data_IF_014756433129
#
_entry.id   IF_014756433129
#
_cell.length_a   1.000
_cell.length_b   1.000
_cell.length_c   1.000
_cell.angle_alpha   90.00
_cell.angle_beta   90.00
_cell.angle_gamma   90.00
#
_symmetry.space_group_name_H-M   'P 1'
#
loop_
_entity.id
_entity.type
_entity.pdbx_description
1 polymer ?
#
# COMPACT_ATOMS: atom_id res chain seq x y z
N UNK A 1 -36.45 25.16 -11.68
CA UNK A 1 -36.48 23.56 -10.84
C UNK A 1 -35.15 22.72 -11.57
N UNK A 2 -34.89 21.86 -10.59
CA UNK A 2 -34.12 21.08 -10.80
C UNK A 2 -34.64 19.36 -11.55
N UNK A 3 -34.18 19.26 -12.65
CA UNK A 3 -34.47 17.78 -13.05
C UNK A 3 -33.97 16.88 -12.72
N UNK A 4 -34.84 15.45 -13.14
CA UNK A 4 -34.02 14.27 -12.47
C UNK A 4 -33.09 14.53 -13.12
N UNK A 5 -31.97 13.98 -12.87
CA UNK A 5 -30.66 13.38 -13.99
C UNK A 5 -31.08 12.12 -15.29
N UNK A 6 -30.39 12.16 -15.64
CA UNK A 6 -30.14 10.47 -16.73
C UNK A 6 -29.58 9.54 -15.61
N UNK A 7 -30.21 8.59 -15.41
CA UNK A 7 -29.53 7.56 -14.67
C UNK A 7 -29.18 7.90 -13.30
N UNK A 8 -30.23 8.45 -12.57
CA UNK A 8 -30.67 8.77 -11.04
C UNK A 8 -30.72 7.00 -10.21
N UNK A 9 -31.17 6.43 -10.62
CA UNK A 9 -31.61 4.99 -10.23
C UNK A 9 -30.33 4.25 -9.42
N UNK A 10 -29.20 4.22 -10.57
CA UNK A 10 -27.98 3.89 -10.70
C UNK A 10 -26.54 4.78 -10.63
N UNK A 11 -26.86 5.71 -10.38
CA UNK A 11 -26.10 6.78 -9.87
C UNK A 11 -25.54 6.84 -8.11
N UNK A 12 -24.71 6.47 -7.65
CA UNK A 12 -24.39 6.63 -6.11
C UNK A 12 -24.37 8.02 -5.59
N UNK A 13 -25.09 8.73 -4.27
CA UNK A 13 -24.69 9.56 -3.82
C UNK A 13 -23.38 9.73 -3.29
N UNK A 14 -23.07 10.88 -3.30
CA UNK A 14 -21.54 11.45 -3.38
C UNK A 14 -21.73 10.93 -1.94
N UNK A 15 -20.43 9.85 -1.66
CA UNK A 15 -20.16 9.88 -0.34
C UNK A 15 -18.92 10.31 -0.13
N UNK A 16 -18.58 10.85 1.64
CA UNK A 16 -16.85 11.44 1.44
C UNK A 16 -16.07 10.14 1.35
N UNK A 17 -15.00 10.33 0.69
CA UNK A 17 -14.43 9.38 0.28
C UNK A 17 -13.24 9.01 1.71
N UNK A 18 -13.67 8.01 2.23
CA UNK A 18 -13.01 7.46 3.46
C UNK A 18 -11.31 7.64 3.44
N UNK A 19 -10.45 8.55 3.69
CA UNK A 19 -9.25 8.72 3.80
C UNK A 19 -8.66 7.21 4.54
N UNK A 20 -7.65 6.67 3.98
CA UNK A 20 -6.82 5.66 5.15
C UNK A 20 -6.44 6.90 6.25
N UNK A 21 -6.28 6.28 7.74
CA UNK A 21 -5.34 7.22 8.65
C UNK A 21 -3.80 6.18 8.34
N UNK A 22 -2.77 7.23 8.62
CA UNK A 22 -1.74 7.04 9.09
C UNK A 22 -1.78 5.67 10.46
N UNK A 23 -0.67 5.00 10.17
CA UNK A 23 -0.89 3.73 11.16
C UNK A 23 -0.24 2.39 11.01
N UNK A 24 -0.52 1.59 11.46
CA UNK A 24 -0.28 0.11 11.13
C UNK A 24 -1.78 -0.82 11.10
N UNK A 25 -1.58 -1.57 9.93
CA UNK A 25 -2.44 -2.35 9.45
C UNK A 25 -1.49 -3.69 8.99
N UNK A 26 -2.92 -5.07 9.16
CA UNK A 26 -2.67 -5.92 8.44
C UNK A 26 -3.02 -6.27 7.02
N UNK A 27 -2.17 -6.43 6.33
CA UNK A 27 -2.11 -6.52 4.96
C UNK A 27 -2.30 -8.05 4.23
N UNK A 28 -3.03 -8.09 3.52
CA UNK A 28 -2.38 -9.29 2.42
C UNK A 28 -1.74 -9.25 1.08
N UNK A 29 -0.85 -9.78 0.83
CA UNK A 29 -0.07 -9.03 -0.73
C UNK A 29 -1.17 -10.12 -1.85
N UNK A 30 -1.81 -9.04 -2.93
CA UNK A 30 -2.57 -9.46 -3.92
C UNK A 30 -1.78 -9.84 -5.06
N UNK A 31 -0.47 -9.17 -5.03
CA UNK A 31 0.18 -9.40 -6.44
C UNK A 31 1.36 -9.08 -5.77
N UNK A 32 3.00 -9.32 -7.01
CA UNK A 32 4.08 -8.97 -6.51
C UNK A 32 4.79 -9.12 -7.81
N UNK A 33 5.59 -8.12 -8.38
CA UNK A 33 6.48 -8.39 -9.66
C UNK A 33 7.28 -7.31 -9.21
N UNK A 34 8.68 -7.30 -10.23
CA UNK A 34 10.11 -6.86 -10.41
C UNK A 34 10.13 -6.50 -11.32
N UNK A 35 10.15 -5.10 -11.60
CA UNK A 35 10.18 -3.66 -12.34
C UNK A 35 11.61 -3.00 -12.07
N UNK A 36 11.98 -2.98 -13.47
CA UNK A 36 13.49 -2.29 -13.93
C UNK A 36 13.34 -1.12 -14.34
N UNK A 37 13.45 0.32 -13.88
CA UNK A 37 14.21 1.03 -14.22
C UNK A 37 15.20 1.41 -14.71
N UNK A 38 15.38 2.64 -15.72
CA UNK A 38 16.73 3.13 -16.34
C UNK A 38 16.73 4.73 -15.60
N UNK A 39 18.08 4.67 -14.72
CA UNK A 39 18.70 5.77 -13.85
C UNK A 39 19.15 6.97 -14.64
N UNK A 40 18.86 8.16 -14.38
CA UNK A 40 19.02 8.88 -15.53
C UNK A 40 20.67 9.00 -15.86
N UNK A 41 21.42 8.53 -14.92
CA UNK A 41 23.19 8.31 -15.08
C UNK A 41 22.93 7.14 -15.98
N UNK A 42 22.69 6.61 -16.74
CA UNK A 42 23.08 5.17 -17.63
C UNK A 42 22.70 4.06 -16.73
N UNK A 43 22.47 3.81 -15.25
CA UNK A 43 22.49 2.33 -14.74
C UNK A 43 20.81 2.05 -14.33
N UNK A 44 20.77 0.64 -14.42
CA UNK A 44 19.55 -0.09 -14.04
C UNK A 44 19.18 -0.25 -12.88
N UNK A 45 18.26 0.05 -12.26
CA UNK A 45 17.96 -0.34 -10.78
C UNK A 45 16.27 -1.02 -10.56
N UNK A 46 16.57 -2.47 -10.37
CA UNK A 46 15.07 -3.19 -10.01
C UNK A 46 14.55 -2.45 -9.11
N UNK A 47 12.85 -3.11 -8.70
CA UNK A 47 12.48 -2.56 -7.63
C UNK A 47 11.11 -4.23 -7.94
N UNK A 48 10.97 -4.78 -6.44
CA UNK A 48 9.98 -5.31 -6.14
C UNK A 48 8.91 -4.70 -5.85
N UNK A 49 7.40 -4.36 -6.78
CA UNK A 49 6.50 -3.66 -6.39
C UNK A 49 5.24 -4.66 -5.38
N UNK A 50 5.06 -4.29 -4.96
CA UNK A 50 4.17 -5.34 -3.93
C UNK A 50 2.52 -4.61 -3.98
N UNK A 51 1.57 -4.98 -4.83
CA UNK A 51 0.22 -4.51 -4.61
C UNK A 51 -0.46 -5.36 -2.86
N UNK A 52 -0.99 -4.61 -2.40
CA UNK A 52 -1.38 -5.24 -0.90
C UNK A 52 -2.84 -4.48 -0.74
N UNK A 53 -3.44 -5.42 -0.27
CA UNK A 53 -4.58 -5.07 0.35
C UNK A 53 -4.98 -4.78 2.02
N UNK A 54 -5.93 -3.99 2.44
CA UNK A 54 -6.39 -4.54 3.85
C UNK A 54 -6.81 -5.58 4.22
N UNK A 55 -6.05 -6.76 5.07
CA UNK A 55 -6.82 -7.47 5.33
C UNK A 55 -7.94 -7.38 6.67
N UNK A 56 -7.87 -6.78 7.91
CA UNK A 56 -8.21 -6.96 8.69
C UNK A 56 -8.82 -5.14 9.48
N UNK A 57 -9.54 -5.46 10.41
CA UNK A 57 -9.92 -4.09 11.12
C UNK A 57 -11.10 -3.17 9.98
N UNK A 58 -11.40 -2.25 10.51
CA UNK A 58 -12.17 -0.81 10.05
C UNK A 58 -12.21 -0.83 8.49
N UNK A 59 -11.03 -0.50 7.78
CA UNK A 59 -9.93 -0.25 6.59
C UNK A 59 -10.07 -1.70 5.64
N UNK A 60 -10.92 -2.60 6.22
CA UNK A 60 -11.11 -4.04 5.34
C UNK A 60 -11.42 -4.54 3.89
N UNK A 61 -10.01 -4.25 2.85
CA UNK A 61 -10.91 -4.66 1.60
C UNK A 61 -10.72 -2.70 0.83
N UNK A 62 -10.19 -1.66 1.18
CA UNK A 62 -10.01 -0.90 1.13
C UNK A 62 -9.50 -0.25 -0.27
N UNK A 63 -8.35 -1.21 -0.60
CA UNK A 63 -7.48 -0.72 -1.71
C UNK A 63 -8.74 -1.37 -3.13
N UNK A 64 -9.49 -2.65 -2.38
CA UNK A 64 -9.88 -3.36 -3.77
C UNK A 64 -11.53 -2.46 -4.03
N UNK A 65 -11.96 -2.23 -2.63
CA UNK A 65 -12.90 -1.27 -3.17
C UNK A 65 -12.50 -0.18 -4.19
N UNK A 66 -11.48 0.55 -3.36
CA UNK A 66 -10.89 2.07 -4.44
C UNK A 66 -11.05 1.46 -6.07
N UNK A 67 -9.96 0.33 -6.02
CA UNK A 67 -10.34 -0.18 -7.87
C UNK A 67 -11.17 -0.53 -8.39
N UNK A 68 -12.21 -1.61 -7.47
CA UNK A 68 -13.45 -1.50 -8.31
C UNK A 68 -14.44 -0.16 -8.77
N UNK A 69 -14.50 0.62 -7.65
CA UNK A 69 -15.00 1.41 -7.96
C UNK A 69 -14.44 2.97 -8.77
N UNK A 70 -13.11 2.67 -9.35
CA UNK A 70 -12.59 3.30 -10.47
C UNK A 70 -12.38 2.68 -11.60
N UNK A 71 -12.20 1.03 -11.85
CA UNK A 71 -12.27 0.40 -12.78
C UNK A 71 -14.09 0.70 -13.72
N UNK A 72 -15.06 0.71 -12.68
CA UNK A 72 -16.24 1.62 -13.23
C UNK A 72 -15.98 2.73 -14.44
N UNK A 73 -15.14 3.50 -14.21
CA UNK A 73 -14.77 5.03 -14.57
C UNK A 73 -14.00 5.01 -15.64
N UNK A 74 -12.95 4.40 -15.37
CA UNK A 74 -11.87 4.12 -16.39
C UNK A 74 -11.05 2.70 -16.24
N UNK A 75 -11.48 2.10 -17.33
CA UNK A 75 -10.83 0.55 -17.70
C UNK A 75 -9.30 0.23 -17.21
N UNK A 76 -8.46 1.80 -17.73
CA UNK A 76 -6.99 2.33 -17.21
C UNK A 76 -6.76 2.42 -15.73
N UNK A 77 -7.60 2.33 -14.86
CA UNK A 77 -7.69 2.89 -13.49
C UNK A 77 -6.67 1.61 -12.42
N UNK A 78 -5.81 1.87 -12.29
CA UNK A 78 -4.62 1.67 -11.50
C UNK A 78 -4.72 1.45 -9.90
N UNK A 79 -4.16 0.01 -9.74
CA UNK A 79 -4.13 -0.15 -8.13
C UNK A 79 -3.27 0.76 -7.08
N UNK A 80 -3.88 1.33 -6.49
CA UNK A 80 -3.55 2.37 -5.75
C UNK A 80 -2.61 1.69 -3.69
N UNK A 81 -2.54 0.53 -3.74
CA UNK A 81 -2.31 0.07 -2.44
C UNK A 81 -0.94 -0.61 -2.58
N UNK A 82 0.43 -0.06 -3.32
CA UNK A 82 1.48 -0.70 -3.58
C UNK A 82 2.78 -0.46 -2.88
N UNK A 83 3.26 -1.14 -2.08
CA UNK A 83 4.60 -1.02 -1.67
C UNK A 83 6.12 -0.99 -2.88
N UNK A 84 6.68 -0.18 -2.84
CA UNK A 84 8.03 0.07 -3.67
C UNK A 84 9.38 -0.62 -2.54
N UNK A 85 9.96 -1.51 -3.06
CA UNK A 85 11.11 -2.10 -2.35
C UNK A 85 12.13 -1.78 -3.64
N UNK A 86 13.31 -0.86 -3.29
CA UNK A 86 14.42 -1.29 -4.27
C UNK A 86 15.25 -2.35 -3.97
N UNK A 87 15.43 -3.29 -5.12
CA UNK A 87 16.56 -4.37 -4.69
C UNK A 87 17.98 -3.65 -4.77
N UNK A 88 19.03 -4.67 -4.28
CA UNK A 88 20.15 -4.63 -4.44
C UNK A 88 20.71 -4.63 -5.43
N UNK A 89 21.76 -3.77 -6.09
CA UNK A 89 22.49 -3.52 -7.33
C UNK A 89 23.74 -4.31 -7.10
N UNK A 90 24.28 -4.56 -5.85
CA UNK A 90 25.53 -5.52 -5.65
C UNK A 90 26.54 -4.49 -6.18
N UNK A 91 26.85 -3.52 -6.00
CA UNK A 91 27.69 -2.82 -6.40
C UNK A 91 28.46 -1.97 -5.53
N UNK A 92 28.80 -2.46 -4.38
CA UNK A 92 29.05 -2.38 -2.92
C UNK A 92 29.23 -1.11 -2.38
N UNK A 93 28.39 -0.11 -2.99
CA UNK A 93 27.86 1.29 -2.73
C UNK A 93 27.12 0.86 -1.22
N UNK A 94 27.09 1.54 -0.42
CA UNK A 94 26.57 2.00 1.20
C UNK A 94 24.92 1.90 0.53
N UNK A 95 24.65 2.37 -0.30
CA UNK A 95 23.05 2.55 -0.93
C UNK A 95 22.53 1.14 -0.86
N UNK A 96 23.62 -0.17 -1.34
CA UNK A 96 23.33 -1.05 -1.71
C UNK A 96 23.20 -2.03 -0.63
N UNK A 97 24.16 -1.86 0.57
CA UNK A 97 24.00 -2.34 1.93
C UNK A 97 22.95 -2.29 2.51
N UNK A 98 22.30 -0.65 2.22
CA UNK A 98 21.16 -0.20 3.01
C UNK A 98 19.71 -1.15 2.25
N UNK A 99 19.75 -1.54 0.84
CA UNK A 99 19.06 -1.86 0.32
C UNK A 99 18.80 -3.11 0.62
N UNK A 100 19.88 -4.30 0.79
CA UNK A 100 19.78 -5.83 1.18
C UNK A 100 19.10 -5.43 2.97
N UNK A 101 19.81 -4.59 3.51
CA UNK A 101 18.92 -4.79 5.25
C UNK A 101 17.76 -4.62 5.38
N UNK A 102 16.93 -3.59 4.24
CA UNK A 102 15.84 -3.17 3.42
C UNK A 102 15.30 -4.29 3.58
N UNK A 103 15.60 -4.81 2.23
CA UNK A 103 14.94 -6.34 1.22
C UNK A 103 14.63 -7.69 2.75
N UNK A 104 16.18 -7.66 3.38
CA UNK A 104 16.35 -8.69 4.71
C UNK A 104 14.60 -8.56 4.90
N UNK A 105 15.00 -7.59 6.29
CA UNK A 105 13.50 -7.11 7.10
C UNK A 105 12.30 -7.05 6.32
N UNK A 106 12.34 -6.66 5.09
CA UNK A 106 10.77 -7.50 4.14
C UNK A 106 10.44 -8.48 4.02
N UNK A 107 11.57 -9.59 3.55
CA UNK A 107 11.63 -11.06 3.39
C UNK A 107 11.05 -11.21 5.21
N UNK A 108 12.31 -11.28 6.05
CA UNK A 108 11.58 -11.73 7.23
C UNK A 108 10.07 -11.11 7.88
N UNK A 109 10.17 -10.21 7.78
CA UNK A 109 8.55 -9.64 8.22
C UNK A 109 7.44 -10.69 8.07
N UNK A 110 7.78 -10.91 5.95
CA UNK A 110 6.52 -11.80 5.85
C UNK A 110 6.54 -13.15 6.62
N UNK A 111 7.84 -13.38 6.13
CA UNK A 111 8.13 -15.13 6.89
C UNK A 111 7.64 -15.42 8.00
N UNK A 112 7.66 -14.49 8.96
CA UNK A 112 7.38 -14.52 10.77
C UNK A 112 5.99 -14.63 10.86
N UNK A 113 5.46 -13.36 9.50
CA UNK A 113 4.12 -13.60 9.82
C UNK A 113 3.34 -14.69 9.44
N UNK A 114 3.99 -15.85 8.60
CA UNK A 114 3.07 -16.50 7.46
C UNK A 114 4.01 -18.20 8.31
N UNK A 115 3.84 -18.93 9.30
CA UNK A 115 3.85 -20.51 9.51
C UNK A 115 4.51 -21.17 8.67
N UNK A 116 5.20 -21.62 8.69
CA UNK A 116 5.89 -22.75 7.97
C UNK A 116 6.39 -22.41 6.82
N UNK A 117 5.75 -20.81 6.11
CA UNK A 117 7.04 -19.88 5.19
C UNK A 117 8.17 -19.76 4.62
N UNK A 118 9.12 -19.85 3.49
CA UNK A 118 9.84 -19.35 3.86
C UNK A 118 10.32 -19.05 1.82
N UNK A 119 10.87 -18.16 1.96
CA UNK A 119 10.93 -17.11 0.96
C UNK A 119 11.71 -17.81 -0.38
N UNK A 120 11.52 -18.57 -1.26
CA UNK A 120 12.44 -19.55 -2.50
C UNK A 120 12.98 -18.63 -3.33
N UNK A 121 14.63 -18.40 -3.04
CA UNK A 121 14.81 -17.37 -4.06
C UNK A 121 14.83 -18.01 -5.75
N UNK A 122 14.44 -19.02 -5.46
CA UNK A 122 14.77 -19.92 -7.04
C UNK A 122 13.69 -19.55 -7.35
N UNK A 123 12.50 -19.70 -6.99
CA UNK A 123 10.76 -19.20 -7.45
C UNK A 123 10.78 -17.71 -7.31
N UNK A 124 9.73 -16.97 -8.22
CA UNK A 124 9.11 -15.80 -9.20
C UNK A 124 8.69 -15.48 -7.70
N UNK A 125 8.86 -13.89 -7.55
CA UNK A 125 8.46 -13.35 -6.51
C UNK A 125 6.62 -13.27 -6.69
N UNK A 126 5.78 -14.22 -7.46
CA UNK A 126 4.56 -14.27 -7.71
C UNK A 126 4.21 -15.19 -6.12
N UNK A 127 5.13 -15.87 -5.37
CA UNK A 127 4.94 -17.08 -4.73
C UNK A 127 4.30 -16.20 -3.40
N UNK A 128 4.81 -14.84 -3.21
CA UNK A 128 3.98 -13.80 -2.08
C UNK A 128 3.17 -13.59 -2.39
N UNK A 129 1.77 -13.84 -3.42
CA UNK A 129 0.95 -13.74 -3.58
C UNK A 129 0.32 -14.46 -2.20
N UNK A 130 -0.42 -14.07 -2.08
CA UNK A 130 -2.09 -14.66 -0.74
C UNK A 130 -1.10 -14.47 0.62
N UNK A 131 0.35 -13.96 0.86
CA UNK A 131 0.59 -14.20 2.35
C UNK A 131 0.27 -12.52 2.99
N UNK A 132 -0.14 -12.56 3.86
CA UNK A 132 0.17 -11.63 5.26
C UNK A 132 1.07 -11.42 5.96
N UNK A 133 0.81 -9.83 6.09
CA UNK A 133 1.76 -9.50 6.79
C UNK A 133 1.60 -8.13 7.51
N UNK A 134 2.55 -7.67 8.28
CA UNK A 134 1.84 -6.37 8.96
C UNK A 134 2.75 -5.09 8.03
N UNK A 135 1.82 -4.08 7.90
CA UNK A 135 2.00 -3.19 7.07
C UNK A 135 2.15 -1.79 7.66
N UNK A 136 3.58 -1.02 8.30
CA UNK A 136 3.11 0.02 8.17
C UNK A 136 3.00 1.51 7.35
N UNK A 137 2.02 2.51 7.27
CA UNK A 137 1.63 3.77 6.32
C UNK A 137 2.25 4.73 6.66
N UNK A 138 2.62 5.50 5.56
CA UNK A 138 3.55 7.03 5.76
C UNK A 138 2.38 7.78 5.44
N UNK A 139 2.14 9.20 6.03
CA UNK A 139 1.39 10.34 5.21
C UNK A 139 2.49 10.56 3.73
N UNK A 140 2.39 11.09 2.79
CA UNK A 140 3.43 11.27 1.58
C UNK A 140 2.20 12.38 1.33
N UNK A 141 2.97 13.61 0.93
CA UNK A 141 2.33 14.73 0.01
C UNK A 141 2.21 14.31 -1.18
N UNK A 142 0.90 14.54 -2.27
CA UNK A 142 1.21 14.32 -3.57
C UNK A 142 1.26 15.45 -3.92
N UNK A 143 1.13 15.79 -5.28
CA UNK A 143 0.91 16.78 -6.25
C UNK A 143 0.57 16.50 -7.56
N UNK A 144 -0.57 16.98 -8.42
CA UNK A 144 -0.83 16.83 -9.46
C UNK A 144 -1.79 18.17 -10.03
N UNK A 145 -1.32 18.48 -11.05
CA UNK A 145 -2.08 19.98 -12.12
C UNK A 145 -2.57 21.13 -10.89
N UNK A 146 -1.84 21.65 -10.66
CA UNK A 146 -1.65 22.52 -9.33
C UNK A 146 -2.60 21.84 -7.88
N UNK A 147 -2.97 21.09 -7.91
CA UNK A 147 -3.75 19.93 -6.62
C UNK A 147 -2.32 20.03 -6.29
N UNK A 148 -2.39 19.62 -4.43
CA UNK A 148 -1.41 18.79 -3.86
C UNK A 148 -2.42 18.66 -2.47
N UNK A 149 -1.84 17.60 -1.87
CA UNK A 149 -3.05 17.04 -0.56
C UNK A 149 -1.87 15.58 0.01
N UNK A 150 -2.13 15.44 1.68
CA UNK A 150 -1.39 14.10 1.93
C UNK A 150 -1.91 13.30 2.24
N UNK A 151 -1.94 11.66 1.35
CA UNK A 151 -2.30 10.61 1.59
C UNK A 151 -1.82 9.53 2.57
N UNK A 152 -1.82 8.97 3.15
CA UNK A 152 -1.35 7.40 3.63
C UNK A 152 -0.71 6.27 2.99
N UNK A 153 0.23 6.08 2.47
CA UNK A 153 0.85 5.33 1.58
C UNK A 153 1.31 3.96 2.30
N UNK A 154 1.61 2.42 2.11
CA UNK A 154 2.63 1.97 2.13
C UNK A 154 4.08 1.77 2.48
N UNK A 155 4.51 2.19 3.87
CA UNK A 155 5.95 3.01 4.27
C UNK A 155 7.06 1.17 4.31
N UNK A 156 6.61 0.47 4.73
CA UNK A 156 7.53 -1.15 4.92
C UNK A 156 6.71 -1.87 5.89
N UNK A 157 7.17 -3.29 5.56
CA UNK A 157 6.72 -4.10 6.29
C UNK A 157 7.13 -4.48 8.05
N UNK A 158 6.25 -5.10 8.62
CA UNK A 158 6.75 -5.43 9.96
C UNK A 158 5.89 -6.84 10.39
N UNK A 159 6.44 -8.05 11.18
CA UNK A 159 5.49 -8.79 11.59
C UNK A 159 4.11 -8.65 12.08
N UNK A 160 3.45 -9.11 11.85
CA UNK A 160 1.95 -9.03 12.25
C UNK A 160 1.76 -8.89 13.42
N UNK A 161 2.58 -9.37 14.61
CA UNK A 161 2.49 -9.69 15.74
C UNK A 161 3.41 -8.04 16.35
N UNK A 162 3.92 -7.52 15.72
CA UNK A 162 4.16 -5.90 15.97
C UNK A 162 2.77 -4.92 15.61
N UNK A 163 2.47 -5.31 14.81
CA UNK A 163 0.27 -4.47 14.72
C UNK A 163 -0.19 -4.93 15.52
N UNK A 164 -0.51 -6.05 16.15
CA UNK A 164 -1.29 -6.68 17.03
C UNK A 164 -0.84 -5.90 18.55
N UNK A 165 0.40 -5.66 18.52
CA UNK A 165 1.05 -5.51 19.77
C UNK A 165 1.31 -3.35 20.38
N UNK A 166 0.63 -3.50 19.04
CA UNK A 166 1.31 -1.83 18.76
C UNK A 166 2.71 -1.86 19.19
N UNK A 167 3.56 -1.94 18.70
CA UNK A 167 5.03 -2.34 19.05
C UNK A 167 5.91 -1.83 17.42
N UNK A 168 5.10 -0.57 16.83
CA UNK A 168 5.49 -0.28 15.48
C UNK A 168 5.72 1.63 15.98
N UNK A 169 7.08 2.25 15.35
CA UNK A 169 6.81 3.62 15.15
C UNK A 169 6.27 4.20 14.05
N UNK A 170 5.60 4.85 13.77
CA UNK A 170 4.92 5.45 12.51
C UNK A 170 5.92 6.72 12.05
N UNK A 171 6.32 6.20 11.16
CA UNK A 171 7.44 7.12 10.28
C UNK A 171 7.06 9.15 10.06
N UNK A 172 8.10 9.63 10.57
CA UNK A 172 7.92 11.21 9.64
C UNK A 172 7.12 11.05 8.76
N UNK A 173 6.23 12.16 8.31
CA UNK A 173 5.38 12.43 6.60
C UNK A 173 6.69 12.99 6.26
N UNK A 174 6.26 12.38 5.15
CA UNK A 174 7.08 12.78 3.32
C UNK A 174 6.67 13.76 2.53
N UNK A 175 7.17 15.56 2.61
CA UNK A 175 6.59 16.17 2.02
C UNK A 175 6.90 15.97 0.35
N UNK A 176 6.17 16.65 -0.57
CA UNK A 176 7.00 16.63 -1.93
C UNK A 176 7.80 17.52 -2.24
N UNK A 177 8.23 16.51 -3.42
CA UNK A 177 9.72 17.29 -3.40
C UNK A 177 9.62 18.91 -3.89
N UNK A 178 9.11 19.31 -4.58
CA UNK A 178 8.37 20.72 -4.78
C UNK A 178 8.19 21.27 -3.48
N UNK A 179 7.52 20.90 -2.56
CA UNK A 179 7.27 21.69 -1.16
C UNK A 179 7.97 20.89 -0.01
N UNK A 180 9.00 21.47 0.09
CA UNK A 180 9.92 20.37 0.88
C UNK A 180 9.45 21.04 2.08
N UNK A 181 8.85 22.25 2.57
CA UNK A 181 9.16 22.77 3.76
C UNK A 181 7.52 22.57 4.67
N UNK A 182 6.59 22.11 3.35
CA UNK A 182 5.18 21.72 3.63
C UNK A 182 4.48 21.07 5.00
N UNK A 183 3.67 20.90 5.74
CA UNK A 183 3.54 20.43 6.63
C UNK A 183 1.71 19.99 6.42
N UNK A 184 1.61 18.70 6.96
CA UNK A 184 0.06 18.12 7.15
C UNK A 184 -0.81 19.47 7.83
N UNK A 185 -1.74 20.02 7.52
CA UNK A 185 -2.98 20.71 8.36
C UNK A 185 -3.76 19.75 9.32
N UNK A 186 -3.57 19.18 10.20
CA UNK A 186 -4.13 18.67 11.36
C UNK A 186 -3.37 17.56 11.54
N UNK A 187 -2.12 16.84 11.97
CA UNK A 187 -1.48 15.56 12.67
C UNK A 187 -1.46 15.86 13.60
N UNK A 188 -2.79 15.19 13.98
CA UNK A 188 -2.89 14.77 15.28
C UNK A 188 -2.98 13.25 15.27
N UNK A 189 -1.82 12.82 16.22
CA UNK A 189 -0.59 11.96 16.17
C UNK A 189 -1.92 10.96 17.11
N UNK A 190 -2.94 10.54 16.73
CA UNK A 190 -3.72 9.85 17.24
C UNK A 190 -3.60 8.02 17.45
N UNK A 191 -2.59 8.07 18.55
CA UNK A 191 -1.93 6.73 18.83
C UNK A 191 -3.23 6.09 19.44
N UNK A 192 -4.04 5.87 18.63
CA UNK A 192 -5.58 4.87 19.18
C UNK A 192 -5.43 3.45 18.54
N UNK A 193 -5.78 2.21 19.23
CA UNK A 193 -5.99 1.18 18.58
C UNK A 193 -7.24 1.29 18.27
N UNK A 194 -7.41 0.64 16.69
CA UNK A 194 -8.66 0.76 16.50
C UNK A 194 -9.58 -0.46 16.69
N UNK A 195 -10.48 -0.25 18.00
CA UNK A 195 -10.92 -0.99 18.17
C UNK A 195 -12.77 -0.53 18.27
N UNK A 196 -13.57 -1.52 17.76
CA UNK A 196 -15.02 -1.67 18.32
C UNK A 196 -15.75 -0.80 17.50
N UNK A 197 -16.31 -1.01 16.38
CA UNK A 197 -17.63 -0.81 15.93
C UNK A 197 -18.08 -1.56 14.62
N UNK A 198 -19.26 -2.03 14.22
CA UNK A 198 -20.30 -3.33 13.86
C UNK A 198 -19.34 -3.60 11.98
N UNK A 199 -19.46 -4.81 12.22
CA UNK A 199 -19.11 -5.38 10.86
C UNK A 199 -20.36 -5.04 9.53
N UNK A 200 -20.01 -4.80 8.50
CA UNK A 200 -20.39 -5.18 7.30
C UNK A 200 -19.91 -6.46 6.13
N UNK A 201 -20.94 -7.09 5.32
CA UNK A 201 -21.21 -8.40 5.08
C UNK A 201 -19.90 -8.88 4.46
N UNK A 202 -19.81 -10.06 4.47
CA UNK A 202 -19.17 -11.20 3.79
C UNK A 202 -18.81 -10.99 2.30
N UNK A 203 -17.98 -10.47 1.60
CA UNK A 203 -17.48 -10.46 0.58
C UNK A 203 -16.55 -11.78 0.08
N UNK A 204 -17.01 -12.13 -0.84
CA UNK A 204 -16.10 -14.05 -1.64
C UNK A 204 -15.19 -13.04 -1.95
N UNK A 205 -13.90 -14.09 -2.11
CA UNK A 205 -12.48 -13.59 -3.25
C UNK A 205 -12.68 -13.73 -4.08
N UNK A 206 -12.67 -13.17 -4.73
CA UNK A 206 -11.96 -12.89 -6.59
C UNK A 206 -10.82 -13.54 -6.90
N UNK A 207 -10.73 -14.87 -7.02
CA UNK A 207 -9.96 -15.65 -8.30
C UNK A 207 -9.65 -14.94 -9.47
N UNK A 208 -9.36 -13.87 -9.75
CA UNK A 208 -8.60 -13.31 -11.15
C UNK A 208 -7.39 -13.42 -11.04
N UNK A 209 -7.06 -14.28 -12.16
CA UNK A 209 -5.91 -14.82 -12.58
C UNK A 209 -4.66 -13.51 -13.89
N UNK A 210 -5.55 -12.51 -13.82
CA UNK A 210 -4.79 -11.68 -14.58
C UNK A 210 -4.02 -10.72 -13.75
N UNK A 211 -2.94 -10.07 -14.32
CA UNK A 211 -1.83 -9.55 -13.78
C UNK A 211 -2.28 -7.96 -12.96
N UNK A 212 -2.00 -7.87 -11.69
CA UNK A 212 -3.16 -6.40 -11.58
C UNK A 212 -2.22 -4.94 -12.24
N UNK A 213 -2.99 -4.05 -12.74
CA UNK A 213 -2.54 -2.75 -13.52
C UNK A 213 -1.73 -1.94 -12.25
N UNK A 214 -0.45 -2.33 -11.45
CA UNK A 214 -0.04 -1.33 -10.88
C UNK A 214 1.20 -1.02 -11.31
#
# INVERSE_FOLDING_TARGET
MIRKPKNWENVKAATERIQLPVGGYIVKIVAAKTVSYNTDMGGQIDRLEIALDIAEGEYKGFYQADYDSGKRQSEDYKWKGVLRQYLPMEDGSENDEWRKSSLKAMMEAIEDSNGGYRYDWDKPESQLKGKTVGCVFRLEEWAMNDKKGWKAQPFKFVPVEAIHSGKFKIPKFKPHKDYQNDTPDNFQSDSRPASSAPAPSAYDPIDDEGDLPF
#
